data_IF_266392102781
#
_entry.id   IF_266392102781
#
_cell.length_a   1.000
_cell.length_b   1.000
_cell.length_c   1.000
_cell.angle_alpha   90.00
_cell.angle_beta   90.00
_cell.angle_gamma   90.00
#
_symmetry.space_group_name_H-M   'P 1'
#
loop_
_entity.id
_entity.type
_entity.pdbx_description
1 polymer ?
#
# COMPACT_ATOMS: atom_id res chain seq x y z
N UNK A 1 -22.44 21.49 5.58
CA UNK A 1 -22.64 20.71 6.70
C UNK A 1 -22.21 19.00 6.34
N UNK A 2 -22.80 18.77 5.23
CA UNK A 2 -22.64 17.31 4.98
C UNK A 2 -21.22 16.27 4.12
N UNK A 3 -21.44 17.63 3.14
CA UNK A 3 -20.21 17.08 2.20
C UNK A 3 -18.91 17.42 2.85
N UNK A 4 -18.37 17.83 3.75
CA UNK A 4 -17.06 17.78 4.13
C UNK A 4 -17.35 16.57 5.61
N UNK A 5 -17.77 16.03 6.16
CA UNK A 5 -17.59 14.48 6.94
C UNK A 5 -17.88 13.23 5.76
N UNK A 6 -18.67 13.36 4.95
CA UNK A 6 -18.23 12.60 3.85
C UNK A 6 -16.84 12.98 2.95
N UNK A 7 -16.81 13.84 3.04
CA UNK A 7 -14.95 13.89 2.69
C UNK A 7 -13.84 13.12 3.85
N UNK A 8 -14.31 13.60 4.56
CA UNK A 8 -13.20 12.95 6.05
C UNK A 8 -13.18 11.69 5.68
N UNK A 9 -14.74 10.68 5.88
CA UNK A 9 -14.78 9.42 5.65
C UNK A 9 -14.12 8.89 4.69
N UNK A 10 -14.08 9.25 3.64
CA UNK A 10 -13.56 8.91 2.12
C UNK A 10 -12.29 9.00 2.33
N UNK A 11 -11.19 9.79 3.06
CA UNK A 11 -9.72 10.04 3.32
C UNK A 11 -9.43 9.23 4.38
N UNK A 12 -10.21 8.59 5.08
CA UNK A 12 -9.47 7.75 6.21
C UNK A 12 -10.27 6.72 5.60
N UNK A 13 -10.79 6.17 4.64
CA UNK A 13 -11.23 4.87 4.00
C UNK A 13 -9.61 4.58 3.36
N UNK A 14 -9.52 5.64 2.39
CA UNK A 14 -8.79 5.63 1.35
C UNK A 14 -6.90 5.62 1.91
N UNK A 15 -6.87 5.96 3.16
CA UNK A 15 -5.67 6.17 4.18
C UNK A 15 -5.36 4.31 4.63
N UNK A 16 -6.70 3.79 5.03
CA UNK A 16 -6.93 2.58 5.59
C UNK A 16 -5.83 1.70 4.58
N UNK A 17 -6.72 1.80 3.35
CA UNK A 17 -6.63 0.89 2.37
C UNK A 17 -5.10 0.94 2.05
N UNK A 18 -4.61 2.14 1.71
CA UNK A 18 -3.32 2.26 1.11
C UNK A 18 -1.95 1.65 2.58
N UNK A 19 -2.41 1.64 3.55
CA UNK A 19 -1.89 1.38 4.85
C UNK A 19 -1.98 -0.63 4.67
N UNK A 20 -3.09 -0.86 4.78
CA UNK A 20 -3.17 -2.43 4.49
C UNK A 20 -2.22 -2.40 3.03
N UNK A 21 -2.18 -2.29 1.88
CA UNK A 21 -1.73 -2.42 0.83
C UNK A 21 -0.16 -2.28 1.31
N UNK A 22 0.44 -1.43 1.77
CA UNK A 22 2.08 -0.85 2.56
C UNK A 22 2.34 -2.80 2.92
N UNK A 23 1.35 -3.15 4.46
CA UNK A 23 1.50 -4.17 4.90
C UNK A 23 1.66 -5.46 4.24
N UNK A 24 0.63 -6.16 3.95
CA UNK A 24 0.47 -6.78 2.71
C UNK A 24 2.31 -7.12 1.94
N UNK A 25 2.36 -6.07 1.17
CA UNK A 25 3.65 -5.75 0.36
C UNK A 25 4.96 -6.49 1.62
N UNK A 26 5.14 -6.08 2.48
CA UNK A 26 5.94 -5.87 3.34
C UNK A 26 5.73 -7.37 4.17
N UNK A 27 4.56 -7.91 3.95
CA UNK A 27 4.71 -9.76 4.44
C UNK A 27 4.60 -10.57 3.32
N UNK A 28 4.50 -9.99 1.90
CA UNK A 28 5.09 -10.88 1.30
C UNK A 28 6.74 -11.19 1.29
N UNK A 29 7.26 -10.11 1.33
CA UNK A 29 8.84 -9.56 1.20
C UNK A 29 9.34 -10.47 2.13
N UNK A 30 8.82 -10.47 3.55
CA UNK A 30 9.38 -11.32 4.57
C UNK A 30 9.19 -12.70 4.43
N UNK A 31 7.90 -12.98 3.56
CA UNK A 31 8.12 -14.52 3.33
C UNK A 31 9.20 -14.93 1.91
N UNK A 32 9.78 -14.13 1.48
CA UNK A 32 10.95 -14.41 0.82
C UNK A 32 10.19 -14.13 -0.80
N UNK A 33 8.87 -13.32 -1.05
CA UNK A 33 8.38 -13.56 -2.61
C UNK A 33 9.80 -11.81 -2.88
N UNK A 34 9.89 -12.12 -4.12
CA UNK A 34 10.62 -11.18 -4.99
C UNK A 34 10.05 -9.99 -5.02
N UNK A 35 11.03 -8.76 -4.65
CA UNK A 35 10.22 -7.49 -5.41
C UNK A 35 9.84 -7.56 -6.57
N UNK A 36 10.09 -7.85 -7.47
CA UNK A 36 9.83 -7.91 -9.12
C UNK A 36 8.46 -8.41 -9.14
N UNK A 37 8.22 -9.77 -8.40
CA UNK A 37 6.55 -10.22 -8.32
C UNK A 37 5.91 -9.52 -7.50
N UNK A 38 5.96 -8.87 -6.22
CA UNK A 38 5.18 -8.24 -5.65
C UNK A 38 4.78 -6.66 -6.20
N UNK A 39 5.41 -6.40 -7.01
CA UNK A 39 5.68 -5.25 -8.21
C UNK A 39 4.93 -5.46 -9.11
N UNK A 40 4.90 -6.48 -9.77
CA UNK A 40 4.06 -6.94 -10.85
C UNK A 40 2.52 -7.10 -10.13
N UNK A 41 2.61 -7.83 -9.53
CA UNK A 41 0.99 -8.25 -8.65
C UNK A 41 0.57 -6.75 -8.58
N UNK A 42 0.78 -5.49 -7.78
CA UNK A 42 0.72 -4.43 -7.01
C UNK A 42 0.70 -3.53 -7.95
N UNK A 43 1.53 -3.94 -9.41
CA UNK A 43 1.52 -2.36 -10.58
C UNK A 43 2.22 -1.21 -10.01
N UNK A 44 2.97 -1.64 -9.13
CA UNK A 44 4.49 -0.59 -8.16
C UNK A 44 5.56 -0.89 -9.13
N UNK A 45 5.81 0.18 -9.00
CA UNK A 45 7.41 0.30 -9.88
C UNK A 45 8.44 -0.27 -8.60
N UNK A 46 9.20 -1.68 -9.38
CA UNK A 46 10.10 -2.11 -8.32
C UNK A 46 11.26 -1.20 -7.15
N UNK A 47 11.26 0.02 -7.98
CA UNK A 47 12.14 1.32 -7.03
C UNK A 47 11.02 1.56 -5.99
N UNK A 48 9.94 1.50 -6.47
CA UNK A 48 8.97 1.83 -5.05
C UNK A 48 8.49 0.89 -3.95
N UNK A 49 8.55 0.01 -4.51
CA UNK A 49 8.36 -1.49 -3.54
C UNK A 49 9.90 -1.24 -2.79
N UNK A 50 10.91 -1.31 -3.44
CA UNK A 50 11.95 -1.22 -2.35
C UNK A 50 12.17 -0.12 -1.66
N UNK A 51 11.18 0.96 -1.59
CA UNK A 51 11.23 1.87 -0.31
C UNK A 51 10.31 1.85 0.73
N UNK A 52 9.20 0.84 0.17
CA UNK A 52 8.02 0.91 1.17
C UNK A 52 8.85 -0.50 1.63
N UNK A 53 9.56 -1.49 1.62
CA UNK A 53 10.11 -2.61 2.58
C UNK A 53 10.78 -2.76 3.21
N UNK A 54 12.19 -1.35 2.87
CA UNK A 54 13.95 -0.68 3.35
C UNK A 54 13.17 0.19 3.96
N UNK A 55 12.39 0.83 4.37
CA UNK A 55 11.91 1.92 5.53
C UNK A 55 11.16 1.19 7.23
#
# INVERSE_FOLDING_TARGET
>A
MSSDLLQQLLDVDQKAREQERIHLMQNFFNLGVSVEIIAEATSVSVEDVKRMVNN
#
